data_IF_801892448373
#
_entry.id   IF_801892448373
#
_cell.length_a   1.000
_cell.length_b   1.000
_cell.length_c   1.000
_cell.angle_alpha   90.00
_cell.angle_beta   90.00
_cell.angle_gamma   90.00
#
_symmetry.space_group_name_H-M   'P 1'
#
loop_
_entity.id
_entity.type
_entity.pdbx_description
1 polymer ?
#
# COMPACT_ATOMS: atom_id res chain seq x y z
N UNK A 1 -27.42 -4.03 -8.10
CA UNK A 1 -28.22 -3.66 -9.56
C UNK A 1 -26.44 -3.30 -10.03
N UNK A 2 -25.96 -4.28 -10.95
CA UNK A 2 -24.48 -3.93 -11.25
C UNK A 2 -24.14 -2.69 -11.93
N UNK A 3 -23.28 -1.77 -11.52
CA UNK A 3 -22.80 -0.53 -12.34
C UNK A 3 -22.10 -1.02 -13.54
N UNK A 4 -22.50 -0.01 -14.68
CA UNK A 4 -21.62 0.10 -15.74
C UNK A 4 -20.32 1.29 -15.95
N UNK A 5 -19.41 1.66 -16.24
CA UNK A 5 -18.47 2.65 -16.25
C UNK A 5 -17.97 2.18 -17.71
N UNK A 6 -18.25 3.70 -18.22
CA UNK A 6 -17.55 3.62 -20.18
C UNK A 6 -16.89 4.83 -19.62
N UNK A 7 -15.10 4.72 -20.54
CA UNK A 7 -14.40 5.86 -20.10
C UNK A 7 -14.49 6.31 -21.52
N UNK A 8 -14.15 7.09 -22.19
CA UNK A 8 -14.47 7.76 -24.06
C UNK A 8 -12.82 8.48 -23.94
N UNK A 9 -12.36 8.38 -25.00
CA UNK A 9 -11.20 8.81 -25.63
C UNK A 9 -10.32 8.36 -24.59
N UNK A 10 -9.65 7.00 -24.71
CA UNK A 10 -8.75 6.70 -24.35
C UNK A 10 -7.62 6.28 -25.21
N UNK A 11 -6.14 6.45 -24.95
CA UNK A 11 -4.78 6.35 -25.93
C UNK A 11 -4.94 4.79 -25.53
N UNK A 12 -4.94 4.23 -27.13
CA UNK A 12 -4.33 2.94 -27.80
C UNK A 12 -3.00 2.80 -26.98
N UNK A 13 -2.09 3.05 -26.62
CA UNK A 13 -0.79 2.91 -25.48
C UNK A 13 -1.24 2.56 -24.39
N UNK A 14 -2.36 3.15 -23.77
CA UNK A 14 -2.99 2.82 -22.40
C UNK A 14 -3.51 1.32 -22.65
N UNK A 15 -4.21 1.25 -23.57
CA UNK A 15 -4.91 -0.16 -23.94
C UNK A 15 -3.62 -1.28 -23.99
N UNK A 16 -2.89 -1.45 -24.72
CA UNK A 16 -1.87 -1.83 -24.80
C UNK A 16 -1.09 -2.17 -23.32
N UNK A 17 -0.68 -0.89 -22.73
CA UNK A 17 -0.25 -1.28 -21.26
C UNK A 17 -0.95 -2.01 -20.51
N UNK A 18 -2.62 -1.70 -20.47
CA UNK A 18 -3.18 -2.60 -19.66
C UNK A 18 -3.51 -4.11 -20.10
N UNK A 19 -3.41 -4.39 -21.68
CA UNK A 19 -3.49 -5.97 -21.96
C UNK A 19 -2.00 -6.61 -21.38
N UNK A 20 -1.23 -5.79 -21.76
CA UNK A 20 0.32 -6.72 -20.90
C UNK A 20 0.04 -6.75 -19.66
N UNK A 21 -0.83 -6.03 -18.56
CA UNK A 21 -0.76 -6.20 -16.91
C UNK A 21 -1.87 -6.85 -16.86
N UNK A 22 -2.84 -7.21 -17.66
CA UNK A 22 -3.70 -8.23 -17.73
C UNK A 22 -3.25 -9.77 -17.56
N UNK A 23 -2.60 -9.79 -18.83
CA UNK A 23 -1.80 -10.86 -19.12
C UNK A 23 -0.72 -11.43 -18.24
N UNK A 24 0.39 -10.37 -17.83
CA UNK A 24 0.98 -11.03 -16.39
C UNK A 24 0.09 -11.11 -14.90
N UNK A 25 -0.97 -10.93 -14.70
CA UNK A 25 -1.50 -10.70 -13.48
C UNK A 25 -2.61 -11.85 -13.56
N UNK A 26 -2.56 -12.53 -14.72
CA UNK A 26 -3.77 -13.40 -14.82
C UNK A 26 -5.59 -13.32 -15.01
N UNK A 27 -5.71 -11.85 -15.08
CA UNK A 27 -7.05 -11.14 -14.48
C UNK A 27 -7.98 -10.82 -15.89
N UNK A 28 -8.75 -10.67 -16.31
CA UNK A 28 -9.36 -10.13 -16.85
C UNK A 28 -9.11 -8.86 -17.45
N UNK A 29 -9.21 -7.78 -18.13
CA UNK A 29 -9.30 -6.83 -18.17
C UNK A 29 -10.33 -5.72 -17.27
N UNK A 30 -11.82 -6.37 -17.65
CA UNK A 30 -12.16 -5.77 -16.12
C UNK A 30 -11.86 -5.98 -14.68
N UNK A 31 -11.35 -6.47 -14.56
CA UNK A 31 -11.21 -7.32 -13.48
C UNK A 31 -9.55 -6.72 -12.59
N UNK A 32 -8.75 -6.48 -13.79
CA UNK A 32 -7.70 -5.17 -13.96
C UNK A 32 -8.12 -4.16 -12.98
N UNK A 33 -8.87 -3.54 -14.57
CA UNK A 33 -9.18 -2.08 -14.10
C UNK A 33 -10.15 -1.51 -12.93
N UNK A 34 -10.83 -2.73 -12.61
CA UNK A 34 -11.45 -2.48 -11.08
C UNK A 34 -10.53 -2.43 -9.81
N UNK A 35 -9.12 -3.16 -9.84
CA UNK A 35 -8.24 -2.96 -9.13
C UNK A 35 -7.36 -1.67 -9.03
N UNK A 36 -7.09 -1.53 -10.73
CA UNK A 36 -6.55 -0.26 -10.83
C UNK A 36 -7.23 0.87 -9.84
N UNK A 37 -8.49 1.11 -10.19
CA UNK A 37 -9.49 2.33 -9.43
C UNK A 37 -9.48 2.09 -8.11
N UNK A 38 -9.47 0.97 -7.63
CA UNK A 38 -9.30 0.85 -6.37
C UNK A 38 -8.24 1.09 -5.37
N UNK A 39 -6.96 1.01 -5.97
CA UNK A 39 -5.87 1.30 -5.80
C UNK A 39 -5.38 2.80 -6.06
N UNK A 40 -6.38 3.30 -6.71
CA UNK A 40 -5.55 5.09 -7.41
C UNK A 40 -6.90 6.00 -6.51
N UNK A 41 -7.95 5.27 -5.74
CA UNK A 41 -9.33 5.48 -4.42
C UNK A 41 -7.93 5.38 -3.33
N UNK A 42 -7.90 4.22 -2.95
CA UNK A 42 -6.81 4.31 -2.06
C UNK A 42 -5.41 5.02 -1.40
N UNK A 43 -4.93 5.66 -2.46
CA UNK A 43 -3.92 6.37 -2.89
C UNK A 43 -4.08 7.95 -2.73
N UNK A 44 -5.23 8.33 -3.32
CA UNK A 44 -6.33 9.62 -3.57
C UNK A 44 -6.87 9.59 -2.25
N UNK A 45 -7.16 8.56 -1.26
CA UNK A 45 -7.90 9.13 0.16
C UNK A 45 -6.90 9.84 1.00
N UNK A 46 -7.07 11.11 0.69
CA UNK A 46 -6.35 12.00 1.59
C UNK A 46 -6.32 11.93 3.08
N UNK A 47 -6.09 10.71 3.51
CA UNK A 47 -5.94 10.48 5.30
C UNK A 47 -5.61 8.86 5.30
N UNK A 48 -4.55 8.67 4.50
CA UNK A 48 -3.73 7.97 5.53
C UNK A 48 -3.45 8.64 6.51
N UNK A 49 -3.65 7.87 7.97
CA UNK A 49 -3.36 9.35 9.00
C UNK A 49 -1.93 10.03 8.70
N UNK A 50 -1.52 11.11 8.88
CA UNK A 50 -0.39 12.00 8.65
C UNK A 50 0.40 11.28 9.57
N UNK A 51 1.85 10.77 9.38
CA UNK A 51 2.84 10.49 10.23
C UNK A 51 2.64 10.53 11.98
N UNK A 52 2.62 11.70 12.12
CA UNK A 52 2.27 11.87 13.29
C UNK A 52 1.11 11.41 14.11
N UNK A 53 -0.03 11.36 13.40
CA UNK A 53 -1.54 10.21 13.88
C UNK A 53 -0.93 9.13 14.32
N UNK A 54 -0.16 8.33 12.97
CA UNK A 54 0.21 6.78 13.18
C UNK A 54 1.72 6.97 14.34
N UNK A 55 1.93 7.85 14.45
CA UNK A 55 3.01 7.90 15.69
C UNK A 55 2.50 7.93 16.84
N UNK A 56 1.39 8.71 17.23
CA UNK A 56 0.63 9.07 18.34
C UNK A 56 -0.04 7.61 18.80
N UNK A 57 -0.64 6.70 17.81
CA UNK A 57 -1.25 5.63 17.82
C UNK A 57 -0.42 4.48 18.22
N UNK A 58 0.92 4.72 17.56
CA UNK A 58 1.66 3.31 17.96
C UNK A 58 2.25 3.50 19.08
N UNK A 59 2.82 4.97 19.78
CA UNK A 59 3.25 5.85 21.37
C UNK A 59 2.13 4.92 22.40
N UNK A 60 1.07 5.22 22.18
CA UNK A 60 -0.60 4.82 22.93
C UNK A 60 -0.43 3.33 23.15
N UNK A 61 -0.14 2.45 22.09
CA UNK A 61 -0.31 1.14 22.07
C UNK A 61 0.74 0.75 22.73
N UNK A 62 2.31 0.80 22.33
CA UNK A 62 2.97 0.70 23.20
C UNK A 62 3.40 1.24 24.43
N UNK A 63 2.66 2.09 25.11
CA UNK A 63 2.82 2.12 26.90
C UNK A 63 2.58 1.09 27.53
N UNK A 64 3.62 1.65 28.22
CA UNK A 64 3.98 0.24 29.16
C UNK A 64 4.83 -1.02 28.92
N UNK A 65 5.02 -1.09 27.59
CA UNK A 65 5.84 -2.04 27.09
C UNK A 65 7.65 -2.05 27.53
N UNK A 66 8.18 -2.63 28.26
CA UNK A 66 9.21 -2.73 28.34
C UNK A 66 10.08 -2.98 27.14
N UNK A 67 10.47 -2.24 26.84
CA UNK A 67 11.49 -2.07 25.59
C UNK A 67 13.27 -2.21 25.45
N UNK A 68 13.73 -3.20 25.10
CA UNK A 68 15.11 -2.95 25.04
C UNK A 68 15.88 -2.27 24.71
N UNK A 69 16.66 -1.07 24.64
CA UNK A 69 17.44 -0.31 24.14
C UNK A 69 18.62 -1.19 22.78
N UNK A 70 18.18 -0.78 21.96
CA UNK A 70 18.80 -1.71 21.08
C UNK A 70 20.56 -1.30 21.10
N UNK A 71 21.24 -0.69 21.61
CA UNK A 71 22.52 -0.18 21.81
C UNK A 71 22.67 -1.47 23.06
N UNK A 72 21.89 -1.83 23.84
CA UNK A 72 22.51 -3.00 24.68
C UNK A 72 22.38 -3.76 23.92
N UNK A 73 21.69 -4.44 23.24
CA UNK A 73 21.67 -5.47 22.36
C UNK A 73 22.76 -5.50 21.30
N UNK A 74 23.39 -4.46 21.38
CA UNK A 74 24.02 -4.45 20.07
C UNK A 74 25.41 -4.27 20.66
N UNK A 75 25.68 -3.85 22.33
CA UNK A 75 26.79 -4.28 23.09
C UNK A 75 27.12 -5.68 23.79
N UNK A 76 26.02 -6.18 24.08
CA UNK A 76 26.02 -7.85 24.10
C UNK A 76 26.50 -8.50 23.27
N UNK A 77 26.05 -8.37 21.65
CA UNK A 77 26.66 -8.63 20.73
C UNK A 77 27.93 -8.62 20.35
N UNK A 78 28.71 -7.63 20.43
CA UNK A 78 30.11 -6.79 20.92
C UNK A 78 30.94 -7.71 21.89
N UNK A 79 30.56 -8.14 22.37
CA UNK A 79 30.84 -8.39 24.03
C UNK A 79 31.20 -10.66 23.78
N UNK A 80 30.14 -10.62 23.01
CA UNK A 80 30.41 -12.30 22.75
C UNK A 80 31.16 -12.73 21.68
N UNK A 81 32.17 -11.97 21.13
CA UNK A 81 33.22 -11.96 20.30
C UNK A 81 34.62 -11.79 20.61
#
# INVERSE_FOLDING_TARGET
MPVNLHVRNVDDELIVRLKRRTARHGRSAEAEHRKILAQAQAQSRESAPEFEDLAADLRRLLQGRRHTPAEDLMREGRDER
#
